data_IF_582751226204
#
_entry.id   IF_582751226204
#
_cell.length_a   1.000
_cell.length_b   1.000
_cell.length_c   1.000
_cell.angle_alpha   90.00
_cell.angle_beta   90.00
_cell.angle_gamma   90.00
#
_symmetry.space_group_name_H-M   'P 1'
#
loop_
_entity.id
_entity.type
_entity.pdbx_description
1 polymer ?
#
# COMPACT_ATOMS: atom_id res chain seq x y z
N UNK A 1 7.04 -1.06 -15.97
CA UNK A 1 6.15 -0.67 -14.92
C UNK A 1 4.95 -1.86 -14.46
N UNK A 2 5.13 -1.74 -12.56
CA UNK A 2 4.39 -3.60 -12.52
C UNK A 2 3.18 -2.82 -11.87
N UNK A 3 2.06 -3.40 -12.15
CA UNK A 3 0.72 -2.82 -12.09
C UNK A 3 0.18 -4.19 -10.42
N UNK A 4 -0.72 -3.21 -9.36
CA UNK A 4 -0.64 -3.65 -8.24
C UNK A 4 -2.05 -3.74 -7.88
N UNK A 5 -2.84 -4.32 -7.31
CA UNK A 5 -4.51 -4.10 -7.24
C UNK A 5 -4.05 -3.50 -5.94
N UNK A 6 -5.53 -2.45 -5.98
CA UNK A 6 -5.16 -1.67 -4.18
C UNK A 6 -6.86 -1.48 -3.64
N UNK A 7 -7.35 -2.20 -3.00
CA UNK A 7 -8.68 -1.89 -2.33
C UNK A 7 -9.19 -0.93 -1.04
N UNK A 8 -9.77 -0.80 -0.77
CA UNK A 8 -10.64 0.04 0.39
C UNK A 8 -11.98 -0.52 1.20
N UNK A 9 -11.43 -1.86 1.94
CA UNK A 9 -12.24 -2.70 2.19
C UNK A 9 -13.88 -1.95 3.18
N UNK A 10 -13.35 -0.90 3.55
CA UNK A 10 -14.07 -0.39 4.82
C UNK A 10 -15.14 0.61 4.02
N UNK A 11 -14.92 0.69 2.46
CA UNK A 11 -16.40 1.53 1.96
C UNK A 11 -17.32 0.14 1.27
N UNK A 12 -17.53 -1.22 1.90
CA UNK A 12 -18.32 -1.89 2.08
C UNK A 12 -17.93 -3.14 1.30
N UNK A 13 -16.80 -3.91 1.67
CA UNK A 13 -16.43 -5.31 1.04
C UNK A 13 -16.91 -6.27 1.86
N UNK A 14 -17.25 -7.74 1.81
CA UNK A 14 -16.98 -8.53 2.55
C UNK A 14 -15.44 -9.10 2.25
N UNK A 15 -15.14 -10.40 3.07
CA UNK A 15 -13.67 -11.45 2.69
C UNK A 15 -14.07 -12.18 1.45
N UNK A 16 -15.37 -12.82 1.21
CA UNK A 16 -15.17 -13.22 0.27
C UNK A 16 -15.30 -12.25 -1.15
N UNK A 17 -15.22 -10.69 -1.09
CA UNK A 17 -15.43 -10.05 -2.35
C UNK A 17 -13.96 -10.19 -2.63
N UNK A 18 -13.10 -9.62 -1.38
CA UNK A 18 -11.72 -9.27 -1.16
C UNK A 18 -10.97 -10.55 -1.82
N UNK A 19 -11.18 -12.03 -1.34
CA UNK A 19 -10.83 -13.39 -1.77
C UNK A 19 -10.78 -13.17 -3.28
N UNK A 20 -12.35 -12.82 -3.82
CA UNK A 20 -12.60 -13.29 -5.75
C UNK A 20 -11.21 -12.31 -6.32
N UNK A 21 -11.38 -11.10 -6.24
CA UNK A 21 -10.11 -9.60 -6.02
C UNK A 21 -9.13 -10.33 -6.42
N UNK A 22 -8.46 -10.74 -5.21
CA UNK A 22 -7.00 -11.20 -5.10
C UNK A 22 -6.70 -12.73 -5.88
N UNK A 23 -7.78 -13.54 -6.01
CA UNK A 23 -7.50 -14.87 -7.06
C UNK A 23 -7.56 -14.49 -8.27
N UNK A 24 -8.70 -13.08 -8.70
CA UNK A 24 -8.69 -12.61 -10.57
C UNK A 24 -7.09 -11.84 -10.55
N UNK A 25 -6.81 -11.12 -9.55
CA UNK A 25 -5.53 -10.74 -9.70
C UNK A 25 -4.59 -11.74 -9.51
N UNK A 26 -4.38 -12.94 -9.51
CA UNK A 26 -3.45 -13.85 -9.35
C UNK A 26 -3.52 -14.17 -10.48
N UNK A 27 -4.69 -14.96 -11.47
CA UNK A 27 -4.93 -15.52 -12.19
C UNK A 27 -4.64 -14.75 -13.44
N UNK A 28 -5.08 -13.23 -13.17
CA UNK A 28 -4.86 -12.31 -14.52
C UNK A 28 -3.43 -11.56 -14.39
N UNK A 29 -2.43 -12.18 -13.26
CA UNK A 29 -0.65 -11.86 -13.47
C UNK A 29 -0.45 -10.35 -13.15
N UNK A 30 -1.14 -9.97 -12.07
CA UNK A 30 -1.06 -9.14 -11.49
C UNK A 30 -0.03 -8.93 -10.36
N UNK A 31 1.09 -7.65 -10.14
CA UNK A 31 2.26 -8.13 -8.82
C UNK A 31 1.91 -8.72 -7.50
N UNK A 32 0.72 -7.79 -7.10
CA UNK A 32 0.47 -7.25 -5.90
C UNK A 32 -1.35 -7.42 -5.75
N UNK A 33 -1.68 -7.66 -4.76
CA UNK A 33 -3.16 -7.87 -3.75
C UNK A 33 -2.70 -6.55 -2.78
N UNK A 34 -2.86 -5.44 -2.36
CA UNK A 34 -3.43 -4.66 -1.19
C UNK A 34 -4.26 -3.92 -0.97
N UNK A 35 -4.39 -3.61 0.48
CA UNK A 35 -5.84 -3.10 0.69
C UNK A 35 -5.15 -2.27 2.19
N UNK A 36 -6.09 -1.34 1.65
CA UNK A 36 -6.24 -0.28 3.59
C UNK A 36 -6.22 -0.34 4.37
N UNK A 37 -5.75 -0.14 5.71
CA UNK A 37 -6.00 -0.37 6.66
C UNK A 37 -6.55 0.66 7.72
N UNK A 38 -8.63 0.36 7.04
CA UNK A 38 -8.85 1.73 8.16
C UNK A 38 -9.79 1.46 8.42
N UNK A 39 -10.79 1.73 9.93
CA UNK A 39 -11.61 0.72 10.45
C UNK A 39 -13.23 1.47 10.58
N UNK A 40 -13.12 2.80 9.54
CA UNK A 40 -14.30 3.39 9.40
C UNK A 40 -14.53 3.59 7.70
N UNK A 41 -15.98 4.02 7.28
CA UNK A 41 -15.98 4.19 6.09
C UNK A 41 -15.71 5.53 5.32
N UNK A 42 -15.26 6.42 4.62
CA UNK A 42 -14.77 7.81 4.59
C UNK A 42 -16.21 8.30 3.60
N UNK A 43 -17.25 9.28 3.55
CA UNK A 43 -17.72 9.62 3.07
C UNK A 43 -18.96 9.08 2.86
N UNK A 44 -20.22 9.62 2.75
CA UNK A 44 -22.02 9.26 3.15
C UNK A 44 -21.49 8.14 2.59
N UNK A 45 -23.03 7.29 3.23
CA UNK A 45 -23.64 6.08 2.67
C UNK A 45 -23.47 5.02 3.75
N UNK A 46 -23.71 3.88 3.19
CA UNK A 46 -24.23 2.35 4.21
C UNK A 46 -22.81 2.28 4.63
N UNK A 47 -22.34 1.88 5.82
CA UNK A 47 -20.84 1.54 6.50
C UNK A 47 -21.04 0.01 6.50
N UNK A 48 -22.48 -0.60 6.14
CA UNK A 48 -22.93 -2.23 6.12
C UNK A 48 -21.75 -2.61 4.90
N UNK A 49 -21.03 -3.95 4.92
CA UNK A 49 -21.09 -4.84 6.27
C UNK A 49 -20.05 -4.42 7.39
N UNK A 50 -19.25 -3.48 7.16
CA UNK A 50 -18.74 -2.83 8.05
C UNK A 50 -16.81 -2.82 7.92
N UNK A 51 -15.99 -2.65 8.46
CA UNK A 51 -14.24 -2.63 8.41
C UNK A 51 -14.46 -4.38 8.66
N UNK A 52 -12.90 -5.03 7.78
CA UNK A 52 -12.52 -5.69 8.14
C UNK A 52 -10.81 -5.27 8.52
N UNK A 53 -10.31 -6.37 9.84
CA UNK A 53 -8.68 -5.98 10.14
C UNK A 53 -7.98 -6.24 9.20
N UNK A 54 -6.99 -5.71 8.50
CA UNK A 54 -6.37 -5.89 7.74
C UNK A 54 -5.07 -7.44 7.69
N UNK A 55 -4.39 -7.23 8.70
CA UNK A 55 -3.71 -8.41 8.58
C UNK A 55 -4.29 -9.55 9.17
N UNK A 56 -5.82 -9.48 9.36
CA UNK A 56 -6.55 -11.32 9.82
C UNK A 56 -7.02 -11.49 8.28
N UNK A 57 -7.33 -10.62 7.49
CA UNK A 57 -7.74 -10.13 6.22
C UNK A 57 -6.58 -11.05 5.13
N UNK A 58 -5.52 -10.04 5.64
CA UNK A 58 -3.92 -10.92 4.63
C UNK A 58 -3.72 -12.36 5.13
N UNK A 59 -3.80 -12.36 6.35
CA UNK A 59 -3.63 -13.74 6.58
C UNK A 59 -4.26 -15.19 6.25
N UNK A 60 -5.60 -14.60 5.87
CA UNK A 60 -6.62 -15.38 4.83
C UNK A 60 -6.14 -15.90 4.01
N UNK A 61 -5.95 -14.53 2.83
CA UNK A 61 -5.58 -14.75 1.76
C UNK A 61 -3.93 -15.19 0.73
N UNK A 62 -3.21 -14.81 2.58
CA UNK A 62 -2.01 -15.93 2.14
C UNK A 62 -2.07 -17.38 2.14
N UNK A 63 -3.00 -17.60 2.07
CA UNK A 63 -3.61 -19.29 2.34
C UNK A 63 -4.38 -19.63 1.14
N UNK A 64 -5.00 -18.41 0.66
CA UNK A 64 -6.06 -18.94 -0.47
C UNK A 64 -5.43 -18.35 -1.73
N UNK A 65 -4.12 -17.82 -1.83
CA UNK A 65 -3.35 -17.43 -2.97
C UNK A 65 -1.94 -18.15 -2.97
N UNK A 66 -1.24 -18.11 -4.22
CA UNK A 66 0.38 -18.99 -4.71
C UNK A 66 1.56 -18.05 -4.72
N UNK A 67 1.09 -17.27 -5.27
CA UNK A 67 2.34 -15.79 -5.92
C UNK A 67 1.89 -14.46 -5.91
N UNK A 68 0.51 -13.97 -5.51
CA UNK A 68 0.43 -12.71 -5.76
C UNK A 68 0.79 -12.21 -4.02
N UNK A 69 1.41 -10.96 -4.38
CA UNK A 69 2.16 -10.19 -2.90
C UNK A 69 0.50 -9.58 -2.32
N UNK A 70 1.34 -9.60 -1.23
CA UNK A 70 0.12 -9.43 -0.05
C UNK A 70 0.65 -8.16 0.58
N UNK A 71 -0.30 -6.67 0.95
CA UNK A 71 0.35 -6.12 2.35
C UNK A 71 -0.75 -4.79 2.43
N UNK A 72 -0.62 -4.04 3.26
CA UNK A 72 -1.83 -2.98 3.33
C UNK A 72 -0.98 -1.36 2.68
N UNK A 73 -1.74 -0.69 2.02
CA UNK A 73 -1.46 0.61 2.09
C UNK A 73 -2.44 2.33 2.38
N UNK A 74 -1.87 1.98 3.77
CA UNK A 74 -0.84 1.86 4.80
C UNK A 74 -1.55 1.41 5.81
N UNK A 75 -1.31 0.20 6.81
CA UNK A 75 -1.46 0.79 8.20
C UNK A 75 -0.92 1.61 8.88
N UNK A 76 -2.00 2.08 9.63
CA UNK A 76 -1.33 3.58 10.36
C UNK A 76 -0.69 3.10 11.89
N UNK A 77 0.30 3.91 12.21
CA UNK A 77 1.44 3.52 13.17
C UNK A 77 0.29 3.53 14.43
N UNK A 78 -1.10 4.26 14.73
CA UNK A 78 -1.35 5.00 15.66
C UNK A 78 -2.39 3.08 16.16
N UNK A 79 -2.80 2.14 15.13
CA UNK A 79 -3.69 1.06 15.02
C UNK A 79 -3.22 0.29 16.27
N UNK A 80 -1.85 -0.29 15.81
CA UNK A 80 -1.22 -1.31 16.73
C UNK A 80 -0.08 -0.69 17.56
N UNK A 81 0.16 -1.83 18.70
CA UNK A 81 1.75 -1.68 19.06
C UNK A 81 2.95 -2.48 18.40
N UNK A 82 4.05 -2.02 18.47
CA UNK A 82 5.14 -2.39 17.33
C UNK A 82 5.44 -3.82 17.41
N UNK A 83 5.82 -4.06 18.66
CA UNK A 83 5.78 -5.68 18.91
C UNK A 83 4.93 -6.88 18.19
N UNK A 84 3.45 -6.57 18.92
CA UNK A 84 2.16 -7.46 17.98
C UNK A 84 2.37 -6.80 16.62
N UNK A 85 2.19 -5.88 15.68
CA UNK A 85 2.44 -5.66 14.64
C UNK A 85 3.42 -6.75 13.99
N UNK A 86 4.91 -6.47 14.70
CA UNK A 86 5.95 -6.90 13.92
C UNK A 86 5.68 -8.82 13.71
N UNK A 87 5.00 -9.31 15.06
CA UNK A 87 4.75 -10.70 15.18
C UNK A 87 3.27 -11.35 13.80
N UNK A 88 2.56 -10.07 13.88
CA UNK A 88 1.23 -10.37 12.76
C UNK A 88 1.91 -10.23 11.35
N UNK A 89 2.62 -9.19 11.22
CA UNK A 89 3.34 -9.58 9.70
C UNK A 89 4.01 -10.48 9.50
N UNK A 90 4.95 -10.76 10.70
CA UNK A 90 6.04 -12.07 9.86
C UNK A 90 5.44 -13.31 10.30
N UNK A 91 4.38 -13.55 10.45
CA UNK A 91 3.21 -14.85 10.37
C UNK A 91 2.36 -14.76 9.08
N UNK A 92 2.06 -13.53 8.94
CA UNK A 92 1.53 -13.21 7.27
C UNK A 92 2.66 -13.94 6.32
N UNK A 93 3.46 -13.23 6.62
CA UNK A 93 4.78 -13.83 5.90
C UNK A 93 5.64 -15.14 5.50
N UNK A 94 5.01 -15.67 6.64
CA UNK A 94 5.40 -17.46 7.04
C UNK A 94 4.32 -17.77 6.42
N UNK A 95 2.50 -17.47 6.32
CA UNK A 95 2.06 -18.19 6.07
C UNK A 95 1.87 -18.24 4.41
N UNK A 96 2.44 -16.84 3.72
CA UNK A 96 1.96 -16.82 2.61
C UNK A 96 3.58 -17.53 1.77
N UNK A 97 4.41 -17.62 2.58
CA UNK A 97 5.72 -18.32 2.24
C UNK A 97 6.97 -17.34 1.45
N UNK A 98 6.82 -16.09 2.16
CA UNK A 98 7.24 -14.45 1.87
C UNK A 98 7.18 -13.92 0.98
N UNK A 99 5.56 -13.77 0.95
CA UNK A 99 4.91 -12.66 0.07
C UNK A 99 4.03 -11.41 0.26
N UNK A 100 4.48 -11.53 1.79
CA UNK A 100 4.14 -10.19 2.87
C UNK A 100 5.18 -8.90 2.22
N UNK A 101 4.60 -7.87 2.61
CA UNK A 101 4.40 -6.25 2.61
C UNK A 101 3.91 -5.24 3.46
N UNK A 102 5.12 -4.73 4.38
CA UNK A 102 4.45 -3.81 5.59
C UNK A 102 4.23 -2.29 4.73
N UNK A 103 3.21 -1.91 4.31
CA UNK A 103 2.75 -0.58 4.07
C UNK A 103 2.37 -0.37 5.76
N UNK A 104 3.29 1.32 6.15
CA UNK A 104 3.02 2.47 7.14
C UNK A 104 3.08 3.40 7.35
N UNK A 105 2.46 4.14 7.81
CA UNK A 105 2.01 5.35 7.95
C UNK A 105 1.81 6.02 9.22
N UNK A 106 1.70 7.45 9.10
CA UNK A 106 1.47 7.79 10.77
C UNK A 106 0.35 8.09 10.87
N UNK A 107 -0.97 7.39 10.18
CA UNK A 107 -1.95 7.65 10.61
C UNK A 107 -2.66 9.29 9.92
N UNK A 108 -3.93 9.37 9.67
CA UNK A 108 -4.43 10.68 9.08
C UNK A 108 -6.51 11.10 9.43
N UNK A 109 -6.68 10.08 9.61
CA UNK A 109 -8.30 9.76 9.72
C UNK A 109 -8.78 10.03 11.12
N UNK A 110 -8.97 11.37 11.63
CA UNK A 110 -9.72 11.26 13.29
C UNK A 110 -10.66 10.61 13.53
N UNK A 111 -11.65 10.44 12.67
CA UNK A 111 -12.91 9.87 13.15
C UNK A 111 -13.11 8.83 13.32
N UNK A 112 -12.02 7.68 12.93
CA UNK A 112 -12.26 6.38 12.91
C UNK A 112 -11.69 6.28 14.15
N UNK A 113 -10.39 7.19 14.51
CA UNK A 113 -10.12 7.06 15.72
C UNK A 113 -10.74 7.48 17.13
N UNK A 114 -11.91 8.30 16.60
CA UNK A 114 -13.16 8.48 17.81
C UNK A 114 -14.15 7.17 17.68
N UNK A 115 -14.10 6.62 16.70
CA UNK A 115 -15.26 5.88 16.64
C UNK A 115 -14.85 4.44 16.99
N UNK A 116 -13.74 4.10 17.46
CA UNK A 116 -13.01 2.97 17.62
C UNK A 116 -12.18 3.18 19.09
N UNK A 117 -12.82 4.36 19.70
CA UNK A 117 -11.55 4.75 21.02
C UNK A 117 -10.44 5.04 20.95
N UNK A 118 -9.49 4.81 19.34
CA UNK A 118 -7.83 4.41 19.73
C UNK A 118 -7.44 6.53 19.81
N UNK A 119 -6.48 6.58 20.45
CA UNK A 119 -5.61 7.45 20.53
C UNK A 119 -4.99 8.47 19.80
N UNK A 120 -5.67 9.50 18.90
CA UNK A 120 -5.08 9.85 17.61
C UNK A 120 -4.25 11.36 18.20
N UNK A 121 -3.18 11.41 18.48
CA UNK A 121 -2.22 12.45 19.26
C UNK A 121 -1.61 13.55 18.15
N UNK A 122 -0.78 14.54 18.32
CA UNK A 122 -0.57 15.32 17.25
C UNK A 122 0.23 14.80 16.34
N UNK A 123 0.23 15.66 15.02
CA UNK A 123 1.21 15.25 13.83
C UNK A 123 2.35 14.92 14.08
N UNK A 124 3.20 15.53 14.91
CA UNK A 124 4.39 15.59 15.74
C UNK A 124 4.98 14.32 16.38
N UNK A 125 3.64 13.89 17.26
CA UNK A 125 3.83 12.80 17.78
C UNK A 125 3.82 11.45 17.26
N UNK A 126 2.45 11.16 16.35
CA UNK A 126 2.49 10.37 15.54
C UNK A 126 3.83 9.84 14.52
N UNK A 127 4.41 10.91 13.98
CA UNK A 127 5.48 10.89 13.47
C UNK A 127 6.66 10.39 14.36
N UNK A 128 6.73 10.95 15.68
CA UNK A 128 7.63 10.59 16.37
C UNK A 128 7.80 8.76 17.00
N UNK A 129 6.40 8.59 17.08
CA UNK A 129 5.72 6.92 16.99
C UNK A 129 5.93 5.94 16.31
N UNK A 130 5.72 6.74 14.83
CA UNK A 130 6.19 5.87 13.23
C UNK A 130 7.48 5.26 13.23
N UNK A 131 8.38 6.24 14.05
CA UNK A 131 10.11 6.17 13.49
C UNK A 131 10.42 4.98 14.57
N UNK A 132 10.18 5.30 15.97
CA UNK A 132 10.17 4.06 16.99
C UNK A 132 9.49 2.63 16.44
N UNK A 133 8.52 2.75 15.71
CA UNK A 133 7.56 1.54 15.40
C UNK A 133 8.68 0.99 14.51
N UNK A 134 9.04 2.07 13.79
CA UNK A 134 9.89 1.54 12.18
C UNK A 134 11.14 0.48 12.98
N UNK A 135 12.07 1.57 13.89
CA UNK A 135 13.10 0.49 14.55
C UNK A 135 12.87 -0.69 15.60
N UNK A 136 11.56 -0.52 15.99
CA UNK A 136 11.24 -1.36 16.94
C UNK A 136 11.44 -2.61 15.74
N UNK A 137 10.04 -2.15 14.73
CA UNK A 137 9.70 -3.67 13.96
C UNK A 137 11.21 -4.35 13.05
N UNK A 138 11.76 -3.36 12.52
CA UNK A 138 12.82 -4.34 11.90
C UNK A 138 13.67 -4.34 12.94
N UNK A 139 14.04 -4.05 14.24
CA UNK A 139 14.99 -4.56 14.74
C UNK A 139 14.34 -5.98 15.68
N UNK A 140 13.20 -5.98 15.91
CA UNK A 140 13.03 -7.40 16.18
C UNK A 140 13.05 -8.51 14.65
N UNK A 141 12.99 -8.26 13.85
CA UNK A 141 12.95 -9.07 12.24
C UNK A 141 14.62 -9.21 12.29
N UNK A 142 15.64 -8.51 12.38
CA UNK A 142 16.83 -8.65 12.42
C UNK A 142 17.90 -8.97 13.11
N UNK A 143 17.15 -9.12 14.43
CA UNK A 143 17.50 -9.56 15.48
C UNK A 143 18.02 -10.74 15.30
N UNK A 144 19.43 -11.62 15.54
CA UNK A 144 19.59 -13.07 15.55
C UNK A 144 18.60 -14.19 16.28
N UNK A 145 18.19 -15.29 16.05
CA UNK A 145 17.51 -16.12 16.80
C UNK A 145 18.48 -16.55 17.79
N UNK A 146 18.19 -16.39 18.92
CA UNK A 146 18.83 -16.91 20.51
C UNK A 146 19.20 -15.42 21.04
N UNK A 147 19.15 -14.54 20.16
CA UNK A 147 19.51 -12.81 21.13
C UNK A 147 18.56 -12.36 21.20
N UNK A 148 18.33 -11.60 22.18
CA UNK A 148 17.06 -10.67 22.62
C UNK A 148 17.36 -9.39 21.71
N UNK A 149 16.03 -8.58 21.59
CA UNK A 149 16.14 -7.23 21.44
C UNK A 149 15.24 -6.16 22.73
N UNK A 150 15.97 -5.10 22.95
CA UNK A 150 15.61 -3.84 23.91
C UNK A 150 15.46 -3.14 22.74
N UNK A 151 14.14 -2.12 23.10
CA UNK A 151 14.39 -0.79 22.96
C UNK A 151 13.95 -0.19 24.36
N UNK A 152 14.43 1.22 24.04
CA UNK A 152 14.19 2.11 25.39
C UNK A 152 13.92 3.34 25.03
N UNK A 153 12.56 3.28 24.57
CA UNK A 153 12.34 4.59 23.68
C UNK A 153 11.27 5.81 24.81
N UNK A 154 10.47 6.80 23.96
CA UNK A 154 10.08 7.82 24.41
C UNK A 154 8.45 7.01 24.71
N UNK A 155 8.71 6.07 23.43
CA UNK A 155 6.79 5.87 23.45
C UNK A 155 6.49 4.53 23.91
N UNK A 156 7.52 3.74 23.54
CA UNK A 156 7.41 1.99 23.38
C UNK A 156 8.84 1.72 24.29
N UNK A 157 8.63 0.97 25.32
CA UNK A 157 9.58 0.75 25.70
C UNK A 157 9.57 -1.37 25.98
N UNK A 158 10.73 -2.12 25.28
CA UNK A 158 10.65 -3.47 25.00
C UNK A 158 12.23 -4.18 25.84
N UNK A 159 11.41 -5.04 27.11
CA UNK A 159 12.37 -5.28 27.64
C UNK A 159 12.76 -6.74 27.49
N UNK A 160 14.52 -6.70 26.76
CA UNK A 160 14.97 -8.74 26.42
C UNK A 160 13.30 -9.41 25.55
N UNK A 161 13.08 -9.14 24.73
CA UNK A 161 12.05 -9.49 23.86
C UNK A 161 12.93 -10.64 23.17
N UNK A 162 12.53 -11.99 22.40
CA UNK A 162 13.02 -12.91 22.13
C UNK A 162 13.09 -13.06 20.74
N UNK A 163 12.52 -11.68 20.34
CA UNK A 163 12.18 -11.49 18.60
C UNK A 163 12.36 -12.67 17.76
N UNK A 164 10.85 -13.11 17.86
CA UNK A 164 10.44 -14.38 17.38
C UNK A 164 8.76 -13.89 17.24
N UNK A 165 7.74 -14.29 16.20
CA UNK A 165 8.90 -15.36 14.93
C UNK A 165 9.36 -14.41 14.30
N UNK A 166 10.57 -14.74 13.53
CA UNK A 166 11.32 -14.14 12.36
C UNK A 166 9.91 -15.23 10.65
N UNK A 167 10.05 -13.40 10.07
CA UNK A 167 10.03 -13.57 8.69
C UNK A 167 10.76 -14.16 7.90
N UNK A 168 10.19 -15.34 6.91
CA UNK A 168 10.63 -16.11 5.87
C UNK A 168 11.88 -15.40 5.13
N UNK A 169 10.88 -13.79 4.88
CA UNK A 169 11.95 -13.35 3.83
C UNK A 169 12.90 -12.38 4.80
N UNK A 170 14.38 -12.15 3.66
CA UNK A 170 15.67 -11.72 4.37
C UNK A 170 16.10 -10.59 3.41
N UNK A 171 16.65 -9.29 4.53
CA UNK A 171 16.47 -9.39 6.13
C UNK A 171 15.10 -9.01 6.50
N UNK A 172 14.26 -8.89 5.96
CA UNK A 172 12.72 -8.68 6.36
C UNK A 172 11.96 -8.55 5.10
N UNK A 173 10.35 -8.66 5.35
CA UNK A 173 9.89 -8.25 4.55
C UNK A 173 9.72 -6.50 4.23
N UNK A 174 9.51 -6.46 2.71
CA UNK A 174 9.86 -4.68 2.90
C UNK A 174 8.52 -3.69 3.31
N UNK A 175 8.82 -2.43 3.81
CA UNK A 175 8.31 -1.80 4.31
C UNK A 175 8.19 -0.69 2.92
N UNK A 176 7.05 0.19 3.18
CA UNK A 176 6.40 0.96 2.12
C UNK A 176 5.93 2.41 2.87
N UNK A 177 6.91 2.76 2.75
CA UNK A 177 6.07 4.12 3.79
C UNK A 177 5.69 5.42 2.62
N UNK A 178 4.66 5.54 3.00
CA UNK A 178 3.26 6.47 1.62
C UNK A 178 2.75 7.83 2.54
N UNK A 179 2.69 8.96 1.69
CA UNK A 179 2.11 10.16 1.78
C UNK A 179 3.07 11.56 1.69
N UNK A 180 2.36 12.51 1.91
CA UNK A 180 2.80 13.64 1.19
C UNK A 180 3.63 14.76 2.42
N UNK A 181 4.45 14.10 3.71
CA UNK A 181 5.22 14.72 3.91
C UNK A 181 6.07 15.26 3.49
N UNK A 182 6.68 16.49 3.82
CA UNK A 182 7.94 16.95 2.87
C UNK A 182 8.90 16.63 3.75
N UNK A 183 9.24 16.33 4.96
CA UNK A 183 10.74 16.03 5.33
C UNK A 183 10.51 15.02 6.14
N UNK A 184 9.66 14.43 6.96
CA UNK A 184 9.89 13.39 8.02
C UNK A 184 9.46 11.83 6.98
N UNK A 185 8.70 12.14 6.49
CA UNK A 185 8.24 11.02 5.05
C UNK A 185 9.79 10.41 4.37
N UNK A 186 10.24 11.67 3.54
CA UNK A 186 11.19 11.40 2.31
C UNK A 186 12.70 10.55 3.64
N UNK A 187 12.54 11.20 4.49
CA UNK A 187 14.13 10.92 5.79
C UNK A 187 13.86 9.30 6.56
N UNK A 188 12.30 9.00 6.79
CA UNK A 188 11.64 7.51 7.04
C UNK A 188 11.82 6.72 5.68
N UNK A 189 11.66 6.85 4.74
CA UNK A 189 11.55 6.13 3.79
C UNK A 189 12.88 5.46 3.40
N UNK A 190 13.71 6.92 3.05
CA UNK A 190 15.17 6.64 3.31
C UNK A 190 15.77 6.07 4.38
N UNK A 191 15.20 5.75 5.38
CA UNK A 191 16.16 5.17 6.08
C UNK A 191 15.64 3.58 6.30
N UNK A 192 14.08 3.37 6.29
CA UNK A 192 13.50 1.96 6.81
C UNK A 192 13.33 1.11 5.66
N UNK A 193 12.59 2.02 4.15
CA UNK A 193 11.90 1.50 3.28
C UNK A 193 12.46 1.04 2.16
N UNK A 194 12.14 0.02 1.75
CA UNK A 194 12.20 -0.47 -0.15
C UNK A 194 11.33 0.12 -0.77
N UNK A 195 10.52 0.73 -0.65
CA UNK A 195 9.32 1.45 -1.32
C UNK A 195 9.17 2.48 -0.65
N UNK A 196 8.89 3.69 -1.62
CA UNK A 196 7.92 5.25 -0.96
C UNK A 196 7.15 5.73 -2.35
N UNK A 197 5.78 5.78 -1.64
CA UNK A 197 4.69 5.42 -2.15
C UNK A 197 3.59 6.83 -1.88
N UNK A 198 3.37 6.99 -3.20
CA UNK A 198 2.29 8.75 -3.19
C UNK A 198 1.12 8.42 -3.31
N UNK A 199 0.10 8.48 -2.76
CA UNK A 199 -1.63 8.06 -2.72
C UNK A 199 -1.84 9.23 -3.61
N UNK A 200 -2.36 8.82 -4.90
CA UNK A 200 -3.49 10.12 -5.91
C UNK A 200 -2.91 11.17 -6.15
N UNK A 201 -1.35 11.55 -6.46
CA UNK A 201 -0.64 13.01 -6.86
C UNK A 201 -1.20 13.34 -7.89
N UNK A 202 -1.20 14.50 -8.72
CA UNK A 202 -0.96 15.12 -9.91
C UNK A 202 0.63 14.49 -10.52
N UNK A 203 0.76 14.58 -11.44
CA UNK A 203 2.28 14.03 -12.20
C UNK A 203 3.38 14.84 -12.23
N UNK A 204 2.81 16.69 -11.45
CA UNK A 204 4.12 17.34 -10.88
C UNK A 204 4.55 17.17 -9.69
N UNK A 205 3.55 17.01 -8.81
CA UNK A 205 3.27 16.73 -7.74
C UNK A 205 4.63 15.49 -7.61
N UNK A 206 3.78 14.54 -8.37
CA UNK A 206 5.04 13.24 -7.63
C UNK A 206 6.14 13.08 -8.09
N UNK A 207 6.60 14.14 -9.33
CA UNK A 207 7.80 14.35 -9.67
C UNK A 207 8.62 15.03 -8.11
N UNK A 208 8.09 15.98 -7.84
CA UNK A 208 8.79 16.92 -6.44
C UNK A 208 9.12 16.15 -5.30
N UNK A 209 8.39 15.12 -5.15
CA UNK A 209 8.19 14.63 -4.05
C UNK A 209 9.30 13.04 -4.34
N UNK A 210 9.35 12.68 -5.20
CA UNK A 210 10.34 11.50 -5.99
C UNK A 210 11.80 11.69 -6.15
N UNK A 211 12.22 12.95 -6.15
CA UNK A 211 13.34 14.09 -5.96
C UNK A 211 13.55 14.62 -4.80
N UNK A 212 12.60 14.78 -3.69
CA UNK A 212 12.74 14.87 -2.37
C UNK A 212 12.73 13.80 -1.89
N UNK A 213 12.34 12.20 -2.27
CA UNK A 213 12.97 10.95 -1.79
C UNK A 213 14.30 10.73 -1.79
N UNK A 214 15.00 10.70 -3.32
CA UNK A 214 15.95 10.60 -3.74
C UNK A 214 17.00 11.28 -2.92
N UNK A 215 16.74 12.72 -2.65
CA UNK A 215 17.85 13.54 -1.91
C UNK A 215 17.93 13.06 -0.30
N UNK A 216 16.19 12.76 0.22
CA UNK A 216 16.55 12.15 1.65
C UNK A 216 17.86 11.01 1.54
N UNK A 217 17.51 9.81 0.48
CA UNK A 217 18.66 9.04 0.50
C UNK A 217 19.83 9.56 0.21
N UNK A 218 20.62 10.35 -0.59
CA UNK A 218 21.73 10.94 -0.92
C UNK A 218 21.71 11.41 0.94
N UNK A 219 21.03 12.42 1.46
CA UNK A 219 21.70 12.99 2.89
C UNK A 219 21.74 11.56 3.74
N UNK A 220 21.17 11.00 3.39
CA UNK A 220 21.52 9.38 4.89
C UNK A 220 22.78 8.61 4.12
N UNK A 221 23.28 9.21 2.72
CA UNK A 221 24.43 8.01 2.67
C UNK A 221 23.99 6.55 2.26
N UNK A 222 22.38 6.70 1.22
CA UNK A 222 21.91 5.80 1.02
C UNK A 222 21.82 5.87 -0.35
N UNK A 223 21.83 4.82 -1.52
CA UNK A 223 22.06 4.72 -2.59
C UNK A 223 20.67 5.33 -3.27
N UNK A 224 20.23 6.45 -3.46
CA UNK A 224 19.09 6.59 -4.33
C UNK A 224 18.35 5.65 -4.99
N UNK A 225 18.90 4.67 -6.04
CA UNK A 225 18.54 3.92 -6.65
C UNK A 225 17.92 3.06 -5.88
N UNK A 226 18.50 2.13 -4.56
CA UNK A 226 17.73 1.07 -3.67
C UNK A 226 16.28 1.59 -3.11
N UNK A 227 15.93 3.01 -3.15
CA UNK A 227 14.76 2.91 -2.90
C UNK A 227 13.37 2.98 -3.84
N UNK A 228 12.49 2.11 -4.29
CA UNK A 228 11.40 2.05 -5.30
C UNK A 228 10.80 3.61 -4.75
N UNK A 229 10.03 4.06 -6.26
CA UNK A 229 8.87 4.99 -6.23
C UNK A 229 8.57 4.63 -6.60
N UNK A 230 6.79 5.00 -5.97
CA UNK A 230 5.06 4.18 -6.84
C UNK A 230 4.07 5.27 -6.43
N UNK A 231 3.33 4.40 -6.94
CA UNK A 231 1.62 5.65 -7.13
C UNK A 231 1.02 4.71 -7.03
N UNK A 232 -0.26 5.23 -6.54
CA UNK A 232 -1.54 4.82 -5.87
C UNK A 232 -2.72 5.72 -6.93
N UNK A 233 -3.34 5.32 -7.72
CA UNK A 233 -4.21 5.78 -8.70
C UNK A 233 -5.95 5.25 -9.01
N UNK A 234 -6.87 5.99 -8.47
CA UNK A 234 -7.85 5.06 -9.25
C UNK A 234 -8.50 4.85 -10.42
N UNK A 235 -8.04 3.45 -10.67
CA UNK A 235 -8.23 2.97 -11.60
C UNK A 235 -9.99 2.44 -12.30
N UNK A 236 -10.12 3.63 -13.64
CA UNK A 236 -11.88 3.32 -13.77
C UNK A 236 -11.39 3.19 -15.79
N UNK A 237 -11.55 1.93 -16.17
CA UNK A 237 -11.53 1.74 -17.64
C UNK A 237 -12.19 0.96 -18.36
N UNK A 238 -12.92 1.61 -19.41
CA UNK A 238 -13.96 1.16 -20.13
C UNK A 238 -13.11 0.93 -21.74
N UNK A 239 -14.29 0.09 -22.58
CA UNK A 239 -13.54 -0.92 -23.74
C UNK A 239 -14.40 0.26 -24.91
N UNK A 240 -15.00 1.17 -24.66
CA UNK A 240 -15.35 2.70 -25.20
C UNK A 240 -15.94 3.11 -23.78
N UNK A 241 -17.07 4.54 -24.26
CA UNK A 241 -16.90 5.59 -23.77
C UNK A 241 -18.37 5.12 -22.73
N UNK A 242 -19.33 4.53 -23.33
CA UNK A 242 -20.51 4.17 -22.41
C UNK A 242 -19.78 2.84 -21.10
N UNK A 243 -19.08 1.74 -21.40
CA UNK A 243 -18.93 1.35 -20.24
C UNK A 243 -17.87 1.95 -19.46
N UNK A 244 -17.09 3.05 -19.64
CA UNK A 244 -16.38 3.84 -18.81
C UNK A 244 -17.42 4.54 -17.81
N UNK A 245 -18.46 4.82 -18.43
CA UNK A 245 -19.17 6.07 -17.89
C UNK A 245 -20.10 5.14 -16.58
N UNK A 246 -20.30 3.99 -17.62
CA UNK A 246 -20.88 3.47 -16.60
C UNK A 246 -20.48 3.08 -14.89
N UNK A 247 -19.07 2.48 -15.44
CA UNK A 247 -18.57 2.10 -14.47
C UNK A 247 -18.02 3.06 -13.68
N UNK A 248 -17.66 4.55 -13.82
CA UNK A 248 -17.94 5.85 -13.36
C UNK A 248 -19.07 6.18 -12.42
N UNK A 249 -20.23 5.74 -12.75
CA UNK A 249 -21.23 6.17 -12.30
C UNK A 249 -21.78 4.77 -11.03
N UNK A 250 -21.06 3.93 -11.45
CA UNK A 250 -21.42 2.59 -10.59
C UNK A 250 -20.28 2.98 -9.03
N UNK A 251 -19.16 3.71 -9.08
CA UNK A 251 -18.32 4.03 -8.31
C UNK A 251 -18.35 5.38 -7.55
N UNK A 252 -19.63 6.01 -7.81
CA UNK A 252 -20.02 7.84 -7.40
C UNK A 252 -18.76 8.40 -8.22
N UNK A 253 -18.44 8.36 -9.46
CA UNK A 253 -17.50 9.29 -9.61
C UNK A 253 -17.83 10.39 -10.99
N UNK A 254 -17.18 11.23 -10.70
CA UNK A 254 -17.58 12.08 -12.28
C UNK A 254 -16.09 11.72 -13.29
N UNK A 255 -17.02 11.55 -14.81
CA UNK A 255 -16.15 10.70 -15.61
C UNK A 255 -14.54 11.75 -16.11
N UNK A 256 -15.22 13.09 -15.88
CA UNK A 256 -14.05 14.25 -16.16
C UNK A 256 -13.24 14.54 -15.07
N UNK A 257 -13.42 13.77 -13.80
CA UNK A 257 -12.53 14.51 -12.94
C UNK A 257 -11.50 13.08 -12.82
N UNK A 258 -12.64 11.84 -12.77
CA UNK A 258 -11.57 10.65 -12.87
C UNK A 258 -10.38 10.77 -14.24
N UNK A 259 -10.62 11.15 -15.24
CA UNK A 259 -9.65 11.51 -15.95
C UNK A 259 -8.73 12.21 -16.07
N UNK A 260 -9.02 13.49 -15.17
CA UNK A 260 -7.66 14.24 -14.76
C UNK A 260 -6.74 13.89 -13.59
N UNK A 261 -7.48 13.25 -13.02
CA UNK A 261 -7.02 12.40 -11.10
C UNK A 261 -6.51 11.29 -11.27
N UNK A 262 -7.06 10.27 -12.08
CA UNK A 262 -6.91 8.75 -12.04
C UNK A 262 -5.87 8.16 -12.84
N UNK A 263 -6.51 6.65 -13.81
CA UNK A 263 -5.65 5.67 -14.27
C UNK A 263 -7.51 5.37 -15.03
N UNK A 264 -7.84 6.66 -15.75
CA UNK A 264 -9.09 6.33 -16.18
C UNK A 264 -9.38 6.71 -17.59
N UNK A 265 -10.55 6.36 -18.05
CA UNK A 265 -11.20 6.49 -19.10
C UNK A 265 -10.74 5.30 -20.42
N UNK A 266 -10.72 5.28 -21.60
CA UNK A 266 -10.68 4.11 -22.91
C UNK A 266 -8.92 3.43 -22.34
N UNK A 267 -8.92 2.20 -22.31
CA UNK A 267 -7.99 1.75 -22.48
C UNK A 267 -6.37 2.15 -22.60
N UNK A 268 -6.28 3.26 -23.79
CA UNK A 268 -5.47 3.87 -24.56
C UNK A 268 -4.97 5.10 -23.60
N UNK A 269 -6.03 5.22 -22.96
CA UNK A 269 -5.96 7.06 -22.04
C UNK A 269 -5.16 6.32 -20.43
N UNK A 270 -5.79 5.51 -20.42
CA UNK A 270 -4.91 4.44 -19.08
C UNK A 270 -3.76 4.13 -18.89
N UNK A 271 -3.32 3.66 -20.43
CA UNK A 271 -2.09 3.32 -20.19
C UNK A 271 -0.89 4.50 -20.71
N UNK A 272 -1.65 5.72 -21.29
CA UNK A 272 -0.71 7.05 -21.55
C UNK A 272 -0.26 7.85 -20.13
N UNK A 273 -1.55 7.27 -19.14
CA UNK A 273 -1.70 8.07 -17.92
C UNK A 273 -0.04 7.75 -16.98
N UNK A 274 -0.34 6.13 -17.38
CA UNK A 274 0.48 4.92 -16.27
C UNK A 274 2.19 5.36 -16.94
N UNK A 275 1.74 5.65 -18.08
CA UNK A 275 3.28 5.87 -18.89
C UNK A 275 3.93 7.34 -18.60
N UNK A 276 2.99 8.34 -18.17
CA UNK A 276 3.82 9.56 -17.58
C UNK A 276 4.32 9.22 -16.32
N UNK A 277 3.57 8.33 -15.44
CA UNK A 277 4.02 8.05 -14.31
C UNK A 277 5.31 7.30 -13.87
N UNK A 278 5.64 6.18 -15.59
CA UNK A 278 6.26 5.50 -15.39
C UNK A 278 7.87 6.42 -15.68
N UNK A 279 7.95 7.30 -16.67
CA UNK A 279 8.65 8.20 -16.92
C UNK A 279 8.80 9.13 -16.05
N UNK A 280 8.08 9.50 -15.00
CA UNK A 280 8.80 10.10 -14.07
C UNK A 280 9.33 9.48 -12.84
N UNK A 281 9.73 8.61 -13.40
CA UNK A 281 10.40 7.31 -12.17
C UNK A 281 9.30 6.52 -11.47
N UNK A 282 8.14 6.35 -12.03
CA UNK A 282 7.47 5.49 -10.88
C UNK A 282 7.51 3.80 -11.64
N UNK A 283 8.04 2.80 -10.38
CA UNK A 283 8.19 1.30 -10.95
C UNK A 283 7.16 0.44 -10.92
N UNK A 284 6.10 0.99 -9.91
CA UNK A 284 4.79 0.01 -9.71
C UNK A 284 3.39 1.22 -9.66
N UNK A 285 2.64 0.90 -10.04
CA UNK A 285 1.47 1.49 -9.88
C UNK A 285 0.40 0.75 -9.25
N UNK A 286 -0.59 1.17 -7.69
CA UNK A 286 -1.78 0.66 -7.14
C UNK A 286 -2.77 1.45 -7.55
N UNK A 287 -3.46 0.77 -8.56
CA UNK A 287 -4.67 0.65 -8.99
C UNK A 287 -5.81 0.65 -8.13
N UNK A 288 -5.95 1.45 -7.62
CA UNK A 288 -7.28 1.45 -6.34
C UNK A 288 -8.14 1.40 -7.34
N UNK A 289 -9.55 -0.10 -6.98
CA UNK A 289 -10.19 -0.73 -7.45
C UNK A 289 -11.84 -0.22 -6.21
N UNK A 290 -12.41 0.54 -6.88
CA UNK A 290 -13.64 0.90 -6.01
C UNK A 290 -14.81 0.01 -5.73
N UNK A 291 -14.84 -0.64 -7.30
CA UNK A 291 -16.15 -1.50 -7.25
C UNK A 291 -15.26 -2.76 -7.44
N UNK A 292 -15.55 -3.48 -5.73
CA UNK A 292 -14.43 -4.89 -5.80
C UNK A 292 -15.23 -6.04 -6.72
N UNK A 293 -16.59 -5.61 -6.48
CA UNK A 293 -17.89 -6.75 -7.72
C UNK A 293 -17.37 -6.96 -9.10
N UNK A 294 -17.13 -5.79 -9.67
CA UNK A 294 -16.44 -6.09 -11.28
C UNK A 294 -15.11 -6.84 -11.65
N UNK A 295 -15.44 -7.87 -11.18
CA UNK A 295 -14.16 -8.83 -11.85
C UNK A 295 -14.06 -8.47 -13.01
N UNK A 296 -14.35 -8.03 -13.81
CA UNK A 296 -14.20 -8.10 -15.43
C UNK A 296 -13.26 -6.82 -15.67
N UNK A 297 -13.84 -5.68 -15.18
CA UNK A 297 -13.23 -4.90 -15.30
C UNK A 297 -11.11 -4.72 -15.21
N UNK A 298 -10.96 -5.61 -14.05
CA UNK A 298 -9.17 -6.59 -13.82
C UNK A 298 -9.35 -6.68 -15.29
N UNK A 299 -9.97 -7.85 -16.07
CA UNK A 299 -9.59 -8.60 -16.96
C UNK A 299 -9.55 -7.97 -17.84
N UNK A 300 -10.35 -6.74 -18.31
CA UNK A 300 -10.04 -5.67 -19.14
C UNK A 300 -8.85 -4.71 -19.16
N UNK A 301 -8.28 -4.42 -17.87
CA UNK A 301 -7.27 -3.89 -17.49
C UNK A 301 -5.51 -4.87 -18.07
N UNK A 302 -5.81 -6.42 -17.59
CA UNK A 302 -4.49 -7.58 -17.91
C UNK A 302 -4.68 -7.65 -19.50
N UNK A 303 -5.64 -7.41 -20.11
CA UNK A 303 -5.68 -7.80 -21.45
C UNK A 303 -5.35 -6.43 -22.52
N UNK A 304 -5.42 -5.14 -22.22
CA UNK A 304 -5.58 -4.25 -22.50
C UNK A 304 -4.57 -3.29 -22.46
N UNK A 305 -4.42 -2.71 -20.92
CA UNK A 305 -2.91 -2.00 -20.29
C UNK A 305 -2.19 -2.82 -19.90
N UNK A 306 -2.25 -3.97 -19.41
CA UNK A 306 -0.73 -4.23 -18.80
C UNK A 306 -0.18 -4.82 -19.66
N UNK A 307 0.36 -5.32 -20.78
CA UNK A 307 1.18 -5.50 -22.30
C UNK A 307 1.74 -4.17 -22.30
N UNK A 308 0.97 -3.38 -22.12
CA UNK A 308 0.91 -2.23 -23.05
C UNK A 308 2.22 -1.26 -22.06
N UNK A 309 1.90 -1.38 -20.70
CA UNK A 309 2.59 -0.69 -19.48
C UNK A 309 3.97 -1.30 -19.49
N UNK A 310 3.91 -2.91 -19.34
CA UNK A 310 5.05 -3.65 -19.12
C UNK A 310 5.70 -3.81 -20.13
N UNK A 311 5.88 -3.77 -21.87
CA UNK A 311 6.94 -3.61 -22.33
C UNK A 311 7.88 -1.90 -22.75
N UNK A 312 7.87 -1.18 -21.56
CA UNK A 312 8.63 -0.32 -21.51
C UNK A 312 9.45 -0.60 -20.85
N UNK A 313 9.46 -1.94 -19.93
CA UNK A 313 10.85 -1.33 -18.73
C UNK A 313 11.96 -2.33 -19.40
N UNK A 314 12.07 -2.73 -20.97
CA UNK A 314 13.17 -3.59 -21.16
C UNK A 314 13.79 -2.72 -22.47
N UNK A 315 13.45 -1.61 -22.48
CA UNK A 315 14.18 -1.11 -23.81
C UNK A 315 15.02 0.18 -23.43
N UNK A 316 15.51 0.04 -22.49
CA UNK A 316 17.12 1.17 -22.18
C UNK A 316 18.19 0.48 -21.73
#
# INVERSE_FOLDING_TARGET
MRLRIFTEPQQGATYDDLLAVARTAEELGFDAFFRSDHYLRMGDGDAGPGPTDAWITLAGLARETSRLRLGTLVTASTFRLPGPLAIAVAQVDAMSGGRAELGIGAGWFDDEHRAHGIPFPSTRERFDRLEEQLAIITGMWTTPVGERFSHDGRYYDLTDSPALPKPVQQPHPPIIIGGYGTKRTPALAARYAEEFNLPFPPLDLYRDYVERARQACTDSGRDPATLRTTVALVVCCGRDEAEFRRRADAIGREPDELRSNGAAGLPREVVDKLQAFASAGAEAAYLQVLDVSDLEHLGLIAAEVMPAVGATAGAA
#
